data_IF_812709849566
#
_entry.id   IF_812709849566
#
_cell.length_a   1.000
_cell.length_b   1.000
_cell.length_c   1.000
_cell.angle_alpha   90.00
_cell.angle_beta   90.00
_cell.angle_gamma   90.00
#
_symmetry.space_group_name_H-M   'P 1'
#
loop_
_entity.id
_entity.type
_entity.pdbx_description
1 polymer ?
#
# COMPACT_ATOMS: atom_id res chain seq x y z
N UNK A 1 -7.32 -35.12 -0.69
CA UNK A 1 -7.08 -34.01 0.13
C UNK A 1 -6.04 -33.36 -0.45
N UNK A 2 -5.07 -33.88 -1.04
CA UNK A 2 -4.00 -33.22 -2.20
C UNK A 2 -4.56 -32.21 -3.22
N UNK A 3 -5.51 -32.56 -4.17
CA UNK A 3 -6.14 -32.23 -4.83
C UNK A 3 -7.22 -30.84 -4.51
N UNK A 4 -8.23 -31.06 -3.04
CA UNK A 4 -8.48 -30.09 -3.08
C UNK A 4 -7.77 -28.99 -2.03
N UNK A 5 -6.60 -29.20 -1.92
CA UNK A 5 -5.83 -27.85 -1.43
C UNK A 5 -5.39 -27.61 -2.23
N UNK A 6 -4.74 -27.94 -3.83
CA UNK A 6 -4.36 -27.47 -4.72
C UNK A 6 -5.64 -27.06 -5.48
N UNK A 7 -6.73 -26.90 -5.65
CA UNK A 7 -8.00 -26.05 -6.53
C UNK A 7 -8.01 -24.56 -5.24
N UNK A 8 -8.00 -25.15 -4.03
CA UNK A 8 -7.86 -23.62 -2.92
C UNK A 8 -7.30 -22.87 -3.06
N UNK A 9 -5.85 -23.45 -3.57
CA UNK A 9 -4.39 -22.54 -3.92
C UNK A 9 -4.49 -21.60 -4.94
N UNK A 10 -5.52 -22.21 -6.13
CA UNK A 10 -5.55 -21.97 -7.38
C UNK A 10 -6.35 -21.36 -7.51
N UNK A 11 -7.73 -21.02 -6.98
CA UNK A 11 -8.53 -20.17 -7.11
C UNK A 11 -8.03 -19.02 -6.08
N UNK A 12 -7.62 -19.29 -4.86
CA UNK A 12 -6.67 -18.09 -4.18
C UNK A 12 -5.93 -17.05 -4.99
N UNK A 13 -5.28 -17.90 -5.68
CA UNK A 13 -4.38 -17.10 -6.64
C UNK A 13 -5.14 -15.46 -7.40
N UNK A 14 -6.09 -16.46 -8.52
CA UNK A 14 -6.81 -16.24 -9.20
C UNK A 14 -7.61 -15.04 -8.58
N UNK A 15 -8.29 -14.99 -7.77
CA UNK A 15 -9.30 -14.27 -7.02
C UNK A 15 -7.72 -12.82 -6.49
N UNK A 16 -6.80 -13.12 -5.88
CA UNK A 16 -5.53 -12.08 -5.99
C UNK A 16 -5.20 -11.25 -7.74
N UNK A 17 -5.07 -12.18 -8.15
CA UNK A 17 -4.59 -11.34 -9.65
C UNK A 17 -5.88 -10.33 -10.48
N UNK A 18 -7.49 -11.00 -9.83
CA UNK A 18 -8.65 -10.05 -10.45
C UNK A 18 -8.29 -8.85 -9.48
N UNK A 19 -8.12 -9.34 -8.02
CA UNK A 19 -8.26 -7.74 -7.31
C UNK A 19 -6.78 -6.50 -7.41
N UNK A 20 -5.41 -6.95 -8.13
CA UNK A 20 -4.59 -6.97 -8.46
C UNK A 20 -4.99 -5.64 -9.33
N UNK A 21 -5.48 -6.57 -10.54
CA UNK A 21 -5.89 -5.75 -11.93
C UNK A 21 -7.50 -4.68 -11.70
N UNK A 22 -8.25 -5.10 -10.68
CA UNK A 22 -8.83 -4.37 -10.25
C UNK A 22 -8.30 -3.00 -9.82
N UNK A 23 -7.61 -2.76 -8.96
CA UNK A 23 -6.66 -1.85 -8.35
C UNK A 23 -5.97 -0.78 -9.57
N UNK A 24 -5.46 -1.82 -10.21
CA UNK A 24 -4.51 -0.66 -11.28
C UNK A 24 -5.48 -0.31 -12.23
N UNK A 25 -6.70 -0.94 -12.63
CA UNK A 25 -7.55 -0.35 -13.58
C UNK A 25 -8.30 1.04 -12.93
N UNK A 26 -8.71 0.68 -11.15
CA UNK A 26 -8.90 1.50 -10.63
C UNK A 26 -8.02 3.41 -10.71
N UNK A 27 -7.21 2.60 -10.49
CA UNK A 27 -5.91 3.64 -10.36
C UNK A 27 -5.55 4.70 -11.43
N UNK A 28 -5.88 3.55 -12.82
CA UNK A 28 -5.35 4.01 -14.20
C UNK A 28 -6.96 5.47 -14.27
N UNK A 29 -8.04 4.75 -14.37
CA UNK A 29 -9.15 5.88 -14.66
C UNK A 29 -9.36 6.90 -13.46
N UNK A 30 -9.30 7.23 -12.04
CA UNK A 30 -8.74 8.05 -10.98
C UNK A 30 -7.94 9.11 -11.75
N UNK A 31 -6.75 8.43 -11.83
CA UNK A 31 -5.42 9.27 -12.65
C UNK A 31 -5.98 10.33 -13.87
N UNK A 32 -6.61 9.53 -14.72
CA UNK A 32 -7.10 10.20 -16.13
C UNK A 32 -8.55 11.22 -15.47
N UNK A 33 -8.64 11.33 -14.50
CA UNK A 33 -9.69 12.39 -14.12
C UNK A 33 -9.20 13.46 -14.99
N UNK A 34 -10.00 14.75 -14.98
CA UNK A 34 -9.63 16.12 -14.51
C UNK A 34 -9.30 16.57 -13.63
N UNK A 35 -9.88 16.30 -12.53
CA UNK A 35 -9.15 16.60 -11.25
C UNK A 35 -8.08 15.68 -10.64
N UNK A 36 -7.17 16.69 -9.98
CA UNK A 36 -5.11 16.27 -10.33
C UNK A 36 -5.81 15.38 -8.56
N UNK A 37 -6.26 15.61 -7.85
CA UNK A 37 -6.64 14.71 -6.37
C UNK A 37 -7.37 13.48 -6.31
N UNK A 38 -7.94 13.57 -7.41
CA UNK A 38 -9.05 11.85 -7.74
C UNK A 38 -8.02 10.93 -7.69
N UNK A 39 -6.86 11.06 -9.04
CA UNK A 39 -6.07 10.04 -8.65
C UNK A 39 -5.04 9.71 -7.40
N UNK A 40 -5.41 10.84 -6.50
CA UNK A 40 -4.56 10.38 -5.01
C UNK A 40 -5.39 9.78 -4.06
N UNK A 41 -6.41 10.05 -4.36
CA UNK A 41 -7.35 9.19 -3.31
C UNK A 41 -6.78 7.62 -2.93
N UNK A 42 -6.64 6.72 -3.82
CA UNK A 42 -6.28 6.05 -3.51
C UNK A 42 -4.76 5.36 -3.06
N UNK A 43 -4.03 6.19 -3.56
CA UNK A 43 -2.62 6.21 -3.08
C UNK A 43 -2.77 6.59 -1.30
N UNK A 44 -3.40 6.98 -1.13
CA UNK A 44 -3.81 8.52 0.10
C UNK A 44 -4.35 6.97 1.28
N UNK A 45 -5.13 6.28 0.85
CA UNK A 45 -5.92 5.47 1.25
C UNK A 45 -5.28 4.19 1.89
N UNK A 46 -4.20 3.52 0.74
CA UNK A 46 -2.79 3.02 1.48
C UNK A 46 -1.94 3.49 2.21
N UNK A 47 -1.82 4.22 2.19
CA UNK A 47 -0.54 5.26 2.92
C UNK A 47 -1.84 5.16 4.47
N UNK A 48 -2.76 6.03 4.74
CA UNK A 48 -3.51 5.94 5.72
C UNK A 48 -3.75 4.26 6.55
N UNK A 49 -3.72 3.58 5.77
CA UNK A 49 -3.87 2.09 6.00
C UNK A 49 -2.54 1.46 6.81
N UNK A 50 -1.65 1.95 6.41
CA UNK A 50 -0.12 1.44 6.45
C UNK A 50 0.21 2.60 8.11
N UNK A 51 -0.39 3.77 8.13
CA UNK A 51 -0.41 4.59 9.26
C UNK A 51 -1.18 3.75 10.23
N UNK A 52 -2.27 3.08 10.10
CA UNK A 52 -2.94 2.65 11.03
C UNK A 52 -2.39 0.94 11.40
N UNK A 53 -1.68 0.34 10.91
CA UNK A 53 -0.91 -0.63 11.41
C UNK A 53 0.50 -0.53 11.93
N UNK A 54 1.42 0.83 11.52
CA UNK A 54 2.52 1.03 12.55
C UNK A 54 1.69 1.51 13.70
N UNK A 55 1.14 2.59 13.69
CA UNK A 55 0.66 3.20 15.09
C UNK A 55 -0.70 2.02 16.25
N UNK A 56 -0.91 0.80 15.37
CA UNK A 56 -1.66 0.00 16.06
C UNK A 56 -0.67 -1.23 17.07
N UNK A 57 0.84 -1.15 16.09
CA UNK A 57 1.85 -2.25 16.62
C UNK A 57 2.28 -1.31 17.74
N UNK A 58 2.33 0.17 18.07
CA UNK A 58 2.87 0.95 19.15
C UNK A 58 1.93 1.33 20.14
N UNK A 59 0.22 0.75 19.77
CA UNK A 59 -0.89 0.62 20.73
C UNK A 59 -0.78 -0.81 21.60
N UNK A 60 -0.42 -1.69 20.52
CA UNK A 60 -0.39 -3.28 21.07
C UNK A 60 0.63 -3.78 21.11
N UNK A 61 1.60 -3.08 21.95
CA UNK A 61 2.75 -3.84 22.11
C UNK A 61 3.43 -4.72 23.22
N UNK A 62 2.92 -6.06 22.41
CA UNK A 62 3.09 -7.32 23.13
C UNK A 62 4.56 -8.15 23.45
N UNK A 63 4.95 -7.93 24.15
CA UNK A 63 6.32 -8.70 24.51
C UNK A 63 6.44 -9.77 25.27
N UNK A 64 6.86 -10.88 23.87
CA UNK A 64 7.10 -12.50 24.68
C UNK A 64 8.30 -12.60 25.10
N UNK A 65 8.25 -12.60 26.62
CA UNK A 65 9.57 -13.08 27.51
C UNK A 65 9.69 -14.56 27.29
N UNK A 66 10.92 -14.95 27.03
CA UNK A 66 11.23 -16.48 27.32
C UNK A 66 12.22 -16.51 28.49
N UNK A 67 11.61 -17.27 29.45
CA UNK A 67 11.97 -17.38 31.05
C UNK A 67 12.13 -19.40 30.46
N UNK A 68 13.29 -19.62 30.78
CA UNK A 68 13.66 -21.19 30.95
C UNK A 68 12.70 -21.81 29.83
N UNK A 69 12.60 -21.35 28.76
CA UNK A 69 12.16 -22.02 27.77
C UNK A 69 10.83 -22.37 27.37
N UNK A 70 10.29 -21.41 28.58
CA UNK A 70 8.93 -21.13 28.41
C UNK A 70 8.16 -19.89 28.45
N UNK A 71 7.47 -19.85 26.96
CA UNK A 71 6.72 -18.36 26.66
C UNK A 71 6.13 -18.13 27.46
N UNK A 72 6.26 -17.05 28.61
CA UNK A 72 5.45 -16.08 29.25
C UNK A 72 5.12 -15.06 28.66
N UNK A 73 3.80 -14.90 28.16
CA UNK A 73 2.91 -13.73 27.73
C UNK A 73 3.37 -12.43 29.14
N UNK A 74 4.30 -11.38 29.15
CA UNK A 74 4.08 -10.41 30.02
C UNK A 74 3.66 -9.36 29.56
N UNK A 75 2.58 -8.76 29.97
CA UNK A 75 1.71 -7.65 30.00
C UNK A 75 2.84 -6.04 30.48
N UNK A 76 4.23 -6.28 30.09
CA UNK A 76 4.91 -4.87 30.53
C UNK A 76 4.45 -3.48 29.99
N UNK A 77 4.13 -2.86 30.53
CA UNK A 77 4.29 -1.54 30.34
C UNK A 77 5.06 -0.69 30.82
N UNK A 78 6.15 -0.27 29.23
CA UNK A 78 6.84 0.64 29.45
C UNK A 78 8.09 0.59 30.09
N UNK A 79 8.76 0.43 28.96
CA UNK A 79 9.55 1.40 28.08
C UNK A 79 10.35 0.69 27.20
N UNK A 80 9.86 1.23 26.21
CA UNK A 80 9.86 1.41 24.38
C UNK A 80 11.88 1.78 24.08
N UNK A 81 12.37 0.47 24.31
CA UNK A 81 14.06 1.07 23.96
C UNK A 81 13.93 1.63 22.43
N UNK A 82 14.85 2.01 21.90
CA UNK A 82 14.73 2.99 20.49
C UNK A 82 15.01 1.57 19.29
N UNK A 83 15.44 0.62 20.06
CA UNK A 83 15.48 -0.71 19.01
C UNK A 83 13.92 -1.03 18.78
N UNK A 84 12.95 -1.41 19.58
CA UNK A 84 11.33 -1.04 19.29
C UNK A 84 10.84 -0.43 18.30
N UNK A 85 11.14 1.05 18.05
CA UNK A 85 11.21 1.80 16.74
C UNK A 85 11.78 1.54 15.49
N UNK A 86 12.94 1.11 15.42
CA UNK A 86 13.19 0.65 13.97
C UNK A 86 12.97 -0.59 13.57
N UNK A 87 12.29 -1.84 14.69
CA UNK A 87 11.35 -2.51 13.91
C UNK A 87 9.69 -1.96 13.39
N UNK A 88 9.58 -1.21 13.65
CA UNK A 88 8.44 -0.55 13.05
C UNK A 88 8.76 0.00 11.36
N UNK A 89 9.65 0.55 10.75
CA UNK A 89 10.84 0.73 9.92
C UNK A 89 9.77 -0.14 8.44
N UNK A 90 10.53 -1.57 8.92
CA UNK A 90 9.59 -3.02 7.85
C UNK A 90 8.90 -2.74 7.66
N UNK A 91 7.79 -3.15 9.05
CA UNK A 91 6.26 -2.57 8.52
C UNK A 91 5.43 -1.34 7.68
N UNK A 92 5.97 -0.35 8.24
CA UNK A 92 5.75 0.81 6.95
C UNK A 92 6.30 0.66 5.86
N UNK A 93 7.44 0.15 5.55
CA UNK A 93 7.89 0.71 4.46
C UNK A 93 7.35 -0.71 3.47
N UNK A 94 7.06 -1.97 4.16
CA UNK A 94 6.07 -3.05 3.36
C UNK A 94 4.97 -2.93 2.86
N UNK A 95 3.99 -1.99 3.99
CA UNK A 95 2.66 -1.80 3.57
C UNK A 95 2.46 -0.34 2.75
N UNK A 96 3.64 0.48 2.72
CA UNK A 96 3.85 1.44 1.66
C UNK A 96 3.97 0.82 -0.05
N UNK A 97 4.40 0.05 0.10
CA UNK A 97 4.21 -0.69 -1.38
C UNK A 97 3.63 -0.26 -2.22
N UNK A 98 2.27 -0.49 -1.87
CA UNK A 98 1.06 -0.13 -2.81
C UNK A 98 0.64 1.40 -2.91
N UNK A 99 1.54 2.06 -2.15
CA UNK A 99 1.31 3.54 -2.01
C UNK A 99 2.59 4.21 -3.65
N UNK A 100 3.36 3.33 -3.08
CA UNK A 100 4.34 3.84 -4.18
C UNK A 100 4.19 3.54 -5.45
N UNK A 101 3.60 2.34 -5.73
CA UNK A 101 3.47 1.86 -6.72
C UNK A 101 2.29 2.73 -7.58
N UNK A 102 0.90 2.71 -6.65
CA UNK A 102 0.02 3.69 -7.20
C UNK A 102 0.26 5.66 -7.29
N UNK A 103 1.08 5.47 -6.70
CA UNK A 103 1.78 7.24 -6.60
C UNK A 103 3.09 6.79 -8.23
N UNK A 104 3.82 6.15 -8.26
CA UNK A 104 4.34 6.50 -9.71
C UNK A 104 3.32 6.00 -10.75
N UNK A 105 1.53 5.32 -10.78
CA UNK A 105 1.28 5.39 -11.85
C UNK A 105 0.18 6.58 -11.96
N UNK A 106 -0.10 7.41 -10.88
CA UNK A 106 -0.25 8.16 -10.87
C UNK A 106 0.43 9.46 -11.54
N UNK A 107 1.56 9.87 -11.41
CA UNK A 107 2.75 10.51 -11.86
C UNK A 107 2.78 10.27 -13.30
N UNK A 108 3.27 8.81 -13.71
CA UNK A 108 3.18 8.89 -15.18
C UNK A 108 2.03 9.25 -15.77
N UNK A 109 0.69 8.85 -15.65
CA UNK A 109 -0.09 9.48 -16.28
C UNK A 109 -0.91 11.29 -16.16
N UNK A 110 -0.35 11.65 -15.45
CA UNK A 110 -0.77 13.11 -15.11
C UNK A 110 0.13 13.50 -15.83
N UNK A 111 1.60 13.67 -15.81
CA UNK A 111 2.52 13.52 -17.38
C UNK A 111 2.43 13.77 -17.96
N UNK A 112 1.82 12.24 -18.51
CA UNK A 112 1.12 12.23 -20.19
C UNK A 112 0.13 13.15 -20.60
N UNK A 113 -0.76 13.16 -19.77
CA UNK A 113 -1.85 14.13 -20.08
C UNK A 113 -1.79 15.73 -19.84
N UNK A 114 -0.54 16.16 -19.23
CA UNK A 114 -0.01 17.19 -19.10
C UNK A 114 0.84 17.62 -20.63
N UNK A 115 1.55 17.14 -20.58
CA UNK A 115 2.24 17.15 -22.13
C UNK A 115 1.39 17.00 -23.08
N UNK A 116 -0.10 16.33 -23.18
CA UNK A 116 -0.77 15.86 -24.32
C UNK A 116 -1.42 17.48 -24.66
N UNK A 117 -2.21 18.14 -23.48
CA UNK A 117 -2.07 18.96 -23.62
C UNK A 117 -1.80 20.32 -23.72
N UNK A 118 -0.33 20.21 -23.87
CA UNK A 118 0.58 21.59 -24.22
C UNK A 118 0.99 21.13 -25.81
N UNK A 119 0.67 20.18 -26.68
CA UNK A 119 1.04 19.78 -27.68
C UNK A 119 0.29 20.22 -28.59
N UNK A 120 -1.37 20.01 -27.80
CA UNK A 120 -2.46 20.00 -28.47
C UNK A 120 -2.79 22.08 -28.65
N UNK A 121 -2.24 22.38 -27.85
CA UNK A 121 -2.32 24.10 -27.25
C UNK A 121 -1.48 24.41 -28.38
N UNK A 122 -0.10 24.18 -28.50
CA UNK A 122 0.68 24.37 -29.99
C UNK A 122 0.06 24.71 -31.19
N UNK A 123 -0.65 23.02 -31.30
CA UNK A 123 -0.91 23.21 -32.64
C UNK A 123 -2.37 24.10 -33.21
N UNK A 124 -2.78 24.69 -32.28
CA UNK A 124 -3.88 25.92 -32.16
C UNK A 124 -3.53 27.15 -32.54
N UNK A 125 -1.93 27.31 -31.93
CA UNK A 125 -1.77 28.87 -32.53
C UNK A 125 -0.58 28.65 -33.93
N UNK A 126 -0.41 27.79 -34.22
CA UNK A 126 0.17 27.30 -35.36
C UNK A 126 -0.93 28.08 -36.48
N UNK A 127 -2.02 27.35 -36.50
CA UNK A 127 -3.12 27.93 -37.45
C UNK A 127 -3.90 29.41 -37.44
#
# INVERSE_FOLDING_TARGET
MLAVSTLNISIFLIVMLAIISGLIYLQLRLSRSGNKYVGLVLPVIFFLLSLIVVLGQVAYFETKVMINGVVTEQNVVRNVGVENYIALIFPFLIFNIPTIVLTAIYLGERSRISTKKAIDRMKIEDI
#
